data_IF_750649973342
#
_entry.id   IF_750649973342
#
_cell.length_a   1.000
_cell.length_b   1.000
_cell.length_c   1.000
_cell.angle_alpha   90.00
_cell.angle_beta   90.00
_cell.angle_gamma   90.00
#
_symmetry.space_group_name_H-M   'P 1'
#
loop_
_entity.id
_entity.type
_entity.pdbx_description
1 polymer ?
#
# COMPACT_ATOMS: atom_id res chain seq x y z
N UNK A 1 20.79 -21.76 -15.86
CA UNK A 1 21.10 -21.40 -14.18
C UNK A 1 19.74 -21.01 -13.71
N UNK A 2 18.61 -22.01 -12.90
CA UNK A 2 17.62 -21.76 -12.61
C UNK A 2 17.68 -20.06 -11.70
N UNK A 3 17.00 -19.22 -12.26
CA UNK A 3 16.70 -17.52 -11.35
C UNK A 3 15.58 -18.08 -10.39
N UNK A 4 16.09 -17.97 -9.05
CA UNK A 4 15.04 -17.53 -8.12
C UNK A 4 14.49 -16.63 -8.19
N UNK A 5 13.51 -15.75 -8.96
CA UNK A 5 12.76 -14.96 -8.87
C UNK A 5 11.78 -15.11 -7.58
N UNK A 6 11.94 -14.20 -6.31
CA UNK A 6 11.25 -13.96 -5.37
C UNK A 6 10.85 -12.93 -5.28
N UNK A 7 9.40 -12.80 -4.98
CA UNK A 7 8.79 -11.45 -5.28
C UNK A 7 9.15 -11.05 -3.53
N UNK A 8 8.88 -9.65 -3.19
CA UNK A 8 8.65 -9.16 -1.85
C UNK A 8 7.83 -9.81 -0.80
N UNK A 9 6.88 -10.26 -1.69
CA UNK A 9 5.79 -10.95 -0.61
C UNK A 9 6.73 -12.26 -0.11
N UNK A 10 7.25 -13.21 -1.15
CA UNK A 10 8.20 -14.11 -0.75
C UNK A 10 8.86 -13.95 -0.03
N UNK A 11 9.72 -13.22 0.38
CA UNK A 11 10.89 -12.66 1.74
C UNK A 11 9.96 -12.04 3.07
N UNK A 12 8.65 -11.30 2.69
CA UNK A 12 8.14 -11.39 3.80
C UNK A 12 7.40 -12.81 4.62
N UNK A 13 7.11 -13.54 3.53
CA UNK A 13 6.41 -14.72 4.61
C UNK A 13 7.82 -15.70 5.08
N UNK A 14 8.70 -15.52 3.94
CA UNK A 14 10.06 -16.51 4.64
C UNK A 14 10.06 -15.54 6.37
N UNK A 15 10.49 -14.61 6.43
CA UNK A 15 10.40 -13.70 7.65
C UNK A 15 10.16 -14.19 8.08
N UNK A 16 8.23 -14.33 8.13
CA UNK A 16 7.88 -14.18 9.25
C UNK A 16 8.00 -16.25 10.03
N UNK A 17 7.96 -17.03 8.32
CA UNK A 17 7.85 -18.51 9.20
C UNK A 17 9.30 -18.58 9.82
N UNK A 18 10.44 -17.78 9.51
CA UNK A 18 11.89 -18.13 10.45
C UNK A 18 11.92 -17.72 11.52
N UNK A 19 10.86 -15.94 11.60
CA UNK A 19 10.52 -15.88 12.95
C UNK A 19 9.74 -16.53 13.90
N UNK A 20 8.65 -17.01 13.93
CA UNK A 20 7.57 -18.24 14.23
C UNK A 20 8.80 -19.47 14.65
N UNK A 21 9.67 -19.52 13.92
CA UNK A 21 10.19 -20.93 14.44
C UNK A 21 10.93 -20.55 15.66
N UNK A 22 11.64 -19.41 15.80
CA UNK A 22 11.92 -18.60 16.74
C UNK A 22 13.56 -19.15 17.10
N UNK A 23 14.33 -20.03 16.34
CA UNK A 23 15.73 -20.24 16.59
C UNK A 23 16.53 -19.01 16.61
N UNK A 24 16.25 -17.64 16.26
CA UNK A 24 17.51 -16.53 16.24
C UNK A 24 16.92 -15.63 16.33
N UNK A 25 17.47 -14.32 17.07
CA UNK A 25 16.81 -13.12 17.83
C UNK A 25 16.44 -12.23 16.66
N UNK A 26 15.62 -11.34 16.70
CA UNK A 26 15.05 -9.98 15.94
C UNK A 26 16.21 -9.42 15.14
N UNK A 27 17.06 -9.40 15.68
CA UNK A 27 18.49 -8.71 15.24
C UNK A 27 19.37 -9.88 13.55
N UNK A 28 19.19 -10.87 14.50
CA UNK A 28 19.86 -11.69 13.26
C UNK A 28 19.35 -12.25 12.57
N UNK A 29 18.08 -12.43 12.83
CA UNK A 29 16.42 -12.17 11.49
C UNK A 29 16.75 -11.48 10.48
N UNK A 30 16.97 -9.76 10.97
CA UNK A 30 16.70 -8.95 10.38
C UNK A 30 18.04 -8.72 9.78
N UNK A 31 19.08 -9.48 10.00
CA UNK A 31 20.93 -9.03 9.34
C UNK A 31 20.21 -10.25 8.25
N UNK A 32 19.91 -11.90 8.58
CA UNK A 32 19.88 -12.66 7.58
C UNK A 32 18.65 -11.49 6.43
N UNK A 33 17.71 -11.23 6.59
CA UNK A 33 17.05 -10.52 5.37
C UNK A 33 17.33 -9.15 4.54
N UNK A 34 18.11 -9.00 5.38
CA UNK A 34 19.01 -7.06 5.33
C UNK A 34 17.78 -6.21 5.09
N UNK A 35 17.09 -6.45 6.36
CA UNK A 35 16.41 -5.07 6.55
C UNK A 35 16.59 -4.85 7.90
N UNK A 36 15.97 -3.66 8.09
CA UNK A 36 16.18 -2.65 9.18
C UNK A 36 15.16 -3.68 10.76
N UNK A 37 15.59 -2.78 11.59
CA UNK A 37 14.64 -3.94 12.99
C UNK A 37 13.46 -3.13 12.95
N UNK A 38 13.45 -1.84 13.12
CA UNK A 38 12.23 -1.19 12.51
C UNK A 38 11.22 -1.93 11.62
N UNK A 39 11.64 -2.44 10.55
CA UNK A 39 10.98 -3.21 9.68
C UNK A 39 10.40 -4.70 9.71
N UNK A 40 11.48 -5.32 11.03
CA UNK A 40 11.03 -6.59 10.92
C UNK A 40 10.18 -6.47 12.08
N UNK A 41 10.11 -5.72 12.73
CA UNK A 41 9.20 -5.64 13.91
C UNK A 41 8.07 -4.97 13.36
N UNK A 42 7.61 -3.92 12.39
CA UNK A 42 6.90 -2.98 11.61
C UNK A 42 5.46 -5.05 10.86
N UNK A 43 6.86 -5.68 10.07
CA UNK A 43 5.82 -6.50 9.86
C UNK A 43 5.17 -8.20 10.60
N UNK A 44 6.19 -8.24 11.94
CA UNK A 44 5.74 -8.86 12.76
C UNK A 44 4.67 -8.41 13.52
N UNK A 45 4.19 -7.30 13.56
CA UNK A 45 3.41 -6.59 14.36
C UNK A 45 2.36 -6.85 13.01
N UNK A 46 2.38 -6.30 12.21
CA UNK A 46 1.02 -6.67 11.42
C UNK A 46 0.81 -8.24 10.88
N UNK A 47 1.17 -9.02 11.46
CA UNK A 47 1.31 -10.73 11.19
C UNK A 47 0.20 -10.94 12.21
N UNK A 48 0.90 -10.16 13.68
CA UNK A 48 0.43 -10.86 15.07
C UNK A 48 -0.79 -10.11 14.84
N UNK A 49 -1.38 -8.96 14.08
CA UNK A 49 -2.82 -8.27 14.38
C UNK A 49 -3.60 -9.08 12.69
N UNK A 50 -3.43 -9.11 11.99
CA UNK A 50 -3.99 -9.49 10.66
C UNK A 50 -3.36 -10.87 9.62
N UNK A 51 -2.45 -11.97 10.38
CA UNK A 51 -2.12 -13.26 9.71
C UNK A 51 -0.95 -12.72 8.40
N UNK A 52 -1.59 -13.43 8.12
CA UNK A 52 -0.57 -13.36 6.34
C UNK A 52 -1.13 -12.64 5.49
N UNK A 53 -2.45 -11.99 5.88
CA UNK A 53 -3.12 -10.81 4.71
C UNK A 53 -2.51 -9.46 5.02
N UNK A 54 -1.77 -9.33 6.29
CA UNK A 54 -1.03 -7.89 6.58
C UNK A 54 0.53 -8.08 6.20
N UNK A 55 0.87 -9.13 5.57
CA UNK A 55 1.94 -9.31 5.05
C UNK A 55 1.92 -8.23 3.50
N UNK A 56 0.59 -8.17 3.21
CA UNK A 56 -0.08 -8.02 1.82
C UNK A 56 0.70 -6.47 1.46
N UNK A 57 1.24 -5.74 0.11
CA UNK A 57 1.43 -4.45 0.02
C UNK A 57 0.03 -3.30 0.55
N UNK A 58 0.23 -2.06 1.18
CA UNK A 58 -0.84 -1.21 1.68
C UNK A 58 -0.74 -0.19 0.88
N UNK A 59 -1.47 0.33 0.17
CA UNK A 59 -1.28 1.83 -0.45
C UNK A 59 -0.42 2.83 0.10
N UNK A 60 0.50 3.31 -0.08
CA UNK A 60 1.22 4.71 0.25
C UNK A 60 0.93 5.93 0.23
N UNK A 61 -0.72 6.04 -0.49
CA UNK A 61 -1.32 7.22 -0.82
C UNK A 61 -1.51 7.69 0.78
N UNK A 62 -1.57 9.08 0.86
CA UNK A 62 -2.53 9.47 2.44
C UNK A 62 -3.74 9.06 2.30
N UNK A 63 -4.31 9.05 3.30
CA UNK A 63 -5.69 8.55 3.76
C UNK A 63 -6.72 10.02 3.72
N UNK A 64 -6.11 11.02 3.67
CA UNK A 64 -6.79 12.37 3.71
C UNK A 64 -5.26 13.58 3.13
N UNK A 65 -6.20 13.72 1.74
CA UNK A 65 -5.10 14.56 1.50
C UNK A 65 -5.76 16.21 1.02
N UNK A 66 -5.15 17.43 1.92
CA UNK A 66 -5.56 18.46 2.74
C UNK A 66 -6.37 19.42 1.22
N UNK A 67 -5.86 19.01 -0.20
CA UNK A 67 -6.14 19.89 -1.15
C UNK A 67 -7.03 18.78 -2.03
N UNK A 68 -7.79 17.73 -1.75
CA UNK A 68 -8.57 17.01 -2.38
C UNK A 68 -9.73 17.52 -2.56
N UNK A 69 -10.06 17.40 -3.60
CA UNK A 69 -11.75 17.95 -4.04
C UNK A 69 -13.20 17.10 -3.42
N UNK A 70 -13.64 18.22 -2.43
CA UNK A 70 -14.40 17.66 -2.59
C UNK A 70 -15.82 16.64 -2.58
N UNK A 71 -15.91 15.58 -2.17
CA UNK A 71 -17.02 14.46 -2.71
C UNK A 71 -18.00 15.23 -3.60
N UNK A 72 -18.96 15.85 -2.86
CA UNK A 72 -19.73 16.78 -4.04
C UNK A 72 -19.70 17.18 -5.09
N UNK A 73 -18.14 17.88 -5.25
CA UNK A 73 -17.93 18.44 -6.28
C UNK A 73 -17.20 17.50 -7.19
N UNK A 74 -16.85 16.82 -6.90
CA UNK A 74 -16.11 15.84 -7.73
C UNK A 74 -17.33 14.73 -8.56
N UNK A 75 -18.81 14.84 -7.45
CA UNK A 75 -19.50 14.03 -8.58
C UNK A 75 -20.59 14.98 -9.59
N UNK A 76 -20.36 16.35 -9.37
CA UNK A 76 -20.59 17.41 -9.75
C UNK A 76 -19.96 16.98 -11.32
N UNK A 77 -18.28 17.09 -11.27
CA UNK A 77 -18.05 17.26 -12.10
C UNK A 77 -17.78 16.30 -13.39
N UNK A 78 -17.96 15.15 -12.54
CA UNK A 78 -18.11 13.42 -13.38
C UNK A 78 -19.51 13.54 -13.84
N UNK A 79 -21.04 14.04 -13.10
CA UNK A 79 -22.10 13.95 -14.05
C UNK A 79 -21.90 15.27 -14.94
N UNK A 80 -21.28 16.05 -15.22
CA UNK A 80 -20.96 17.08 -16.43
C UNK A 80 -20.26 16.23 -17.67
N UNK A 81 -19.24 15.46 -17.02
CA UNK A 81 -18.15 14.65 -18.18
C UNK A 81 -19.16 13.80 -18.61
N UNK A 82 -20.10 13.32 -18.17
CA UNK A 82 -20.78 12.14 -18.56
C UNK A 82 -21.77 12.66 -19.29
N UNK A 83 -22.52 13.74 -19.01
CA UNK A 83 -23.60 14.85 -19.79
C UNK A 83 -23.34 14.94 -21.06
N UNK A 84 -21.67 15.95 -21.03
CA UNK A 84 -21.24 16.89 -22.16
C UNK A 84 -19.52 15.50 -22.10
N UNK A 85 -19.80 14.56 -23.27
CA UNK A 85 -18.12 14.08 -23.05
C UNK A 85 -17.27 15.31 -24.06
N UNK A 86 -17.70 15.92 -24.96
CA UNK A 86 -16.97 16.48 -25.64
C UNK A 86 -16.48 17.83 -24.93
N UNK A 87 -16.74 17.84 -23.38
CA UNK A 87 -16.55 19.24 -22.92
C UNK A 87 -14.74 19.37 -22.11
N UNK A 88 -13.68 19.40 -22.71
CA UNK A 88 -13.02 19.95 -21.67
C UNK A 88 -12.71 20.26 -20.62
N UNK A 89 -11.56 20.42 -19.56
CA UNK A 89 -11.68 20.57 -18.13
C UNK A 89 -12.26 22.19 -17.88
N UNK A 90 -12.00 23.17 -18.97
CA UNK A 90 -12.35 24.77 -18.86
C UNK A 90 -13.59 24.75 -18.64
N UNK A 91 -14.47 23.68 -19.69
CA UNK A 91 -16.06 24.16 -20.19
C UNK A 91 -16.65 23.54 -18.81
N UNK A 92 -15.95 22.55 -18.24
CA UNK A 92 -16.74 22.09 -16.96
C UNK A 92 -16.53 23.00 -15.65
N UNK A 93 -15.21 23.90 -15.32
CA UNK A 93 -15.02 24.75 -14.58
C UNK A 93 -16.16 25.54 -14.48
N UNK A 94 -16.16 26.08 -15.94
CA UNK A 94 -16.86 27.31 -15.91
C UNK A 94 -18.61 27.05 -15.83
N UNK A 95 -19.07 25.66 -15.80
CA UNK A 95 -20.42 25.50 -16.12
C UNK A 95 -20.44 24.46 -13.76
N UNK A 96 -19.28 25.09 -13.13
CA UNK A 96 -19.67 24.66 -11.47
C UNK A 96 -19.92 25.49 -10.86
N UNK A 97 -19.40 26.64 -11.18
CA UNK A 97 -19.61 28.11 -10.93
C UNK A 97 -21.32 28.39 -10.89
#
# INVERSE_FOLDING_TARGET
>A
MPWRESCAMDERVRFIADWLAGDVSMTELCEVYGISRKAGYKWRARYEAEGAAGLANRSSAPLAHGLATPAPLVERILDLRRARPSWGPRKIVAKLE
#
